data_IF_475993942354
#
_entry.id   IF_475993942354
#
_cell.length_a   1.000
_cell.length_b   1.000
_cell.length_c   1.000
_cell.angle_alpha   90.00
_cell.angle_beta   90.00
_cell.angle_gamma   90.00
#
_symmetry.space_group_name_H-M   'P 1'
#
loop_
_entity.id
_entity.type
_entity.pdbx_description
1 polymer ?
#
# COMPACT_ATOMS: atom_id res chain seq x y z
N UNK A 1 9.94 -4.46 -6.03
CA UNK A 1 8.96 -5.00 -5.33
C UNK A 1 8.50 -5.58 -4.28
N UNK A 2 10.34 -6.59 -3.77
CA UNK A 2 10.45 -7.30 -2.28
C UNK A 2 10.34 -5.83 -1.24
N UNK A 3 10.28 -5.03 -1.57
CA UNK A 3 10.33 -3.68 -0.40
C UNK A 3 9.00 -3.77 0.03
N UNK A 4 7.73 -3.48 -0.49
CA UNK A 4 6.75 -3.60 -0.94
C UNK A 4 5.96 -4.48 -0.41
N UNK A 5 6.52 -6.53 0.02
CA UNK A 5 5.74 -7.39 0.53
C UNK A 5 6.51 -6.99 1.39
N UNK A 6 7.80 -6.74 2.34
CA UNK A 6 8.70 -7.01 3.47
C UNK A 6 7.20 -5.88 4.47
N UNK A 7 7.25 -4.47 3.67
CA UNK A 7 6.17 -3.77 4.73
C UNK A 7 4.82 -4.16 4.73
N UNK A 8 4.08 -4.80 3.77
CA UNK A 8 3.16 -5.21 3.64
C UNK A 8 2.94 -6.59 4.27
N UNK A 9 3.82 -7.22 4.70
CA UNK A 9 3.52 -8.46 5.64
C UNK A 9 2.51 -8.53 6.80
N UNK A 10 2.65 -7.25 7.05
CA UNK A 10 1.73 -7.27 8.62
C UNK A 10 0.59 -6.73 9.04
N UNK A 11 0.27 -6.43 7.09
CA UNK A 11 -1.07 -5.63 7.13
C UNK A 11 -2.35 -6.40 6.69
N UNK A 12 -3.48 -6.10 7.42
CA UNK A 12 -4.62 -7.16 7.05
C UNK A 12 -4.78 -6.41 5.40
N UNK A 13 -4.43 -7.37 4.52
CA UNK A 13 -4.64 -6.94 3.02
C UNK A 13 -5.98 -7.83 2.77
N UNK A 14 -7.03 -6.80 1.87
CA UNK A 14 -8.04 -7.66 1.44
C UNK A 14 -7.68 -8.58 0.35
N UNK A 15 -8.27 -9.74 0.07
CA UNK A 15 -7.92 -11.29 -0.79
C UNK A 15 -8.10 -10.66 -1.74
N UNK A 16 -7.12 -10.53 -2.73
CA UNK A 16 -6.43 -10.26 -4.13
C UNK A 16 -6.43 -9.28 -4.70
N UNK A 17 -5.72 -8.25 -3.45
CA UNK A 17 -4.90 -7.15 -4.12
C UNK A 17 -3.86 -7.65 -4.70
N UNK A 18 -3.74 -6.77 -5.98
CA UNK A 18 -2.51 -7.02 -6.94
C UNK A 18 -1.42 -5.86 -6.34
N UNK A 19 -0.71 -6.67 -5.55
CA UNK A 19 1.07 -5.39 -5.04
C UNK A 19 1.75 -5.36 -6.52
N UNK A 20 1.71 -6.35 -7.33
CA UNK A 20 2.35 -6.06 -8.71
C UNK A 20 1.76 -4.60 -9.59
N UNK A 21 1.06 -4.50 -9.63
CA UNK A 21 0.06 -3.58 -10.10
C UNK A 21 0.73 -1.90 -9.55
N UNK A 22 0.84 -2.03 -8.08
CA UNK A 22 0.93 -0.79 -7.14
C UNK A 22 2.21 -0.66 -7.25
N UNK A 23 3.34 -1.90 -7.60
CA UNK A 23 4.74 -1.79 -7.29
C UNK A 23 4.98 -1.09 -8.88
N UNK A 24 4.15 -1.39 -10.03
CA UNK A 24 4.63 -0.86 -11.28
C UNK A 24 4.14 0.72 -11.04
N UNK A 25 3.13 1.23 -10.35
CA UNK A 25 2.46 2.62 -10.57
C UNK A 25 4.02 3.21 -9.29
N UNK A 26 5.01 2.58 -8.74
CA UNK A 26 5.69 3.07 -7.68
C UNK A 26 7.04 3.12 -8.07
N UNK A 27 6.97 2.95 -9.61
CA UNK A 27 8.50 3.09 -10.23
C UNK A 27 9.81 3.89 -10.04
N UNK A 28 10.40 4.05 -9.36
CA UNK A 28 11.44 4.96 -9.42
C UNK A 28 11.29 5.02 -7.47
N UNK A 29 10.39 4.69 -6.52
CA UNK A 29 10.46 5.36 -5.46
C UNK A 29 11.17 4.82 -5.11
N UNK A 30 12.09 5.33 -3.78
CA UNK A 30 12.58 5.28 -2.79
C UNK A 30 12.20 3.96 -1.36
N UNK A 31 13.09 3.52 -1.36
CA UNK A 31 12.54 2.44 0.19
C UNK A 31 11.60 3.46 1.10
N UNK A 32 12.40 4.43 1.64
CA UNK A 32 11.69 5.69 2.27
C UNK A 32 10.02 5.62 1.78
N UNK A 33 9.97 5.90 0.63
CA UNK A 33 8.70 6.22 -0.18
C UNK A 33 7.40 5.01 0.42
N UNK A 34 8.33 3.83 -0.35
CA UNK A 34 7.56 2.49 -0.86
C UNK A 34 6.89 2.40 1.19
N UNK A 35 7.81 2.55 1.94
CA UNK A 35 6.95 2.34 3.65
C UNK A 35 6.01 3.54 3.53
N UNK A 36 6.17 4.66 2.83
CA UNK A 36 5.14 5.76 3.57
C UNK A 36 3.79 5.46 3.12
N UNK A 37 4.23 4.77 1.40
CA UNK A 37 2.50 4.69 0.87
C UNK A 37 1.80 3.00 2.01
N UNK A 38 2.94 1.94 2.04
CA UNK A 38 2.46 0.99 3.39
C UNK A 38 1.95 2.01 4.81
N UNK A 39 2.23 2.34 4.80
CA UNK A 39 1.92 3.49 6.11
C UNK A 39 0.25 4.12 5.66
N UNK A 40 0.39 5.11 4.77
CA UNK A 40 -0.49 5.52 4.38
C UNK A 40 -1.75 5.09 3.94
N UNK A 41 -1.86 3.53 3.16
CA UNK A 41 -2.68 2.96 2.81
C UNK A 41 -3.40 2.50 3.67
N UNK A 42 -2.83 2.10 5.42
CA UNK A 42 -3.24 1.98 6.41
C UNK A 42 -4.21 2.92 6.77
N UNK A 43 -4.04 3.95 6.93
CA UNK A 43 -4.64 5.15 7.04
C UNK A 43 -5.92 5.28 6.61
N UNK A 44 -5.75 5.64 5.03
CA UNK A 44 -7.18 5.30 4.78
C UNK A 44 -8.07 4.60 5.01
N UNK A 45 -7.53 3.09 4.83
CA UNK A 45 -8.57 2.16 5.39
C UNK A 45 -8.67 2.61 6.79
N UNK A 46 -8.22 2.91 7.45
CA UNK A 46 -8.73 3.12 9.50
C UNK A 46 -9.44 4.56 9.40
N UNK A 47 -9.59 5.44 8.14
CA UNK A 47 -10.47 6.90 8.16
C UNK A 47 -11.90 6.10 7.70
N UNK A 48 -11.61 5.16 6.84
CA UNK A 48 -12.75 4.58 6.60
C UNK A 48 -13.39 3.47 7.32
N UNK A 49 -13.20 3.17 8.60
CA UNK A 49 -13.61 2.75 9.93
C UNK A 49 -12.87 1.02 9.25
N UNK A 50 -12.29 0.77 8.34
CA UNK A 50 -11.79 -0.43 7.75
C UNK A 50 -10.74 -1.19 8.63
N UNK A 51 -10.99 -2.78 9.00
CA UNK A 51 -9.90 -3.15 10.01
C UNK A 51 -8.97 -4.03 8.27
N UNK A 52 -9.35 -3.62 7.35
CA UNK A 52 -8.69 -4.43 5.95
C UNK A 52 -8.16 -3.24 4.89
N UNK A 53 -7.26 -3.40 4.52
CA UNK A 53 -6.66 -2.44 3.44
C UNK A 53 -6.92 -2.74 1.88
N UNK A 54 -7.62 -2.40 1.09
CA UNK A 54 -8.17 -2.49 -0.43
C UNK A 54 -7.28 -1.61 -1.00
N UNK A 55 -7.52 -2.71 -2.29
CA UNK A 55 -6.34 -2.37 -3.90
C UNK A 55 -7.05 -0.66 -3.96
N UNK A 56 -7.40 0.06 -3.96
CA UNK A 56 -7.91 1.61 -3.88
C UNK A 56 -7.16 2.18 -2.73
N UNK A 57 -7.01 1.75 -1.64
CA UNK A 57 -6.11 2.28 -0.54
C UNK A 57 -4.82 2.69 -0.67
N UNK A 58 -4.10 1.13 -1.70
CA UNK A 58 -3.21 1.30 -2.18
C UNK A 58 -2.60 2.25 -3.01
N UNK A 59 -4.01 2.36 -4.16
CA UNK A 59 -3.77 3.55 -5.24
C UNK A 59 -3.68 4.61 -4.86
N UNK A 60 -5.45 5.80 -3.68
CA UNK A 60 -4.19 6.40 -3.14
C UNK A 60 -3.75 6.82 -2.70
N UNK A 61 -2.94 5.61 -1.66
CA UNK A 61 -1.50 6.29 -0.96
C UNK A 61 -0.61 6.55 -2.23
N UNK A 62 -0.65 5.86 -2.97
CA UNK A 62 0.87 6.08 -3.95
C UNK A 62 0.21 7.59 -4.75
N UNK A 63 -0.46 7.44 -5.00
CA UNK A 63 -1.05 8.98 -5.62
C UNK A 63 -0.76 10.78 -4.31
N UNK A 64 -0.49 10.08 -3.35
CA UNK A 64 -0.72 10.78 -2.32
C UNK A 64 0.96 11.14 -1.84
N UNK A 65 1.73 9.97 -1.94
CA UNK A 65 3.46 10.10 -1.83
C UNK A 65 3.93 10.25 -2.93
#
# INVERSE_FOLDING_TARGET
AEILKIHSRKMNLMRGIDMQKIAQEMNGASGAEVKAVCTEAGMFALRERRMYVTQEDCEMAVAKV
#
